data_IF_415668051593
#
_entry.id   IF_415668051593
#
_cell.length_a   1.000
_cell.length_b   1.000
_cell.length_c   1.000
_cell.angle_alpha   90.00
_cell.angle_beta   90.00
_cell.angle_gamma   90.00
#
_symmetry.space_group_name_H-M   'P 1'
#
loop_
_entity.id
_entity.type
_entity.pdbx_description
1 polymer ?
#
# COMPACT_ATOMS: atom_id res chain seq x y z
N UNK A 1 15.01 -4.08 17.02
CA UNK A 1 15.58 -3.64 15.74
C UNK A 1 13.98 -2.51 15.28
N UNK A 2 14.29 -1.47 15.02
CA UNK A 2 13.02 -0.61 14.39
C UNK A 2 12.07 -0.91 13.15
N UNK A 3 12.83 -1.14 12.41
CA UNK A 3 12.22 -2.00 11.17
C UNK A 3 11.14 -3.20 11.29
N UNK A 4 11.75 -4.12 11.98
CA UNK A 4 11.26 -5.04 12.50
C UNK A 4 9.44 -4.76 13.77
N UNK A 5 9.87 -4.04 14.79
CA UNK A 5 8.64 -3.47 15.48
C UNK A 5 7.70 -3.06 14.35
N UNK A 6 8.72 -2.02 13.44
CA UNK A 6 7.06 -1.31 12.76
C UNK A 6 6.57 -2.29 11.93
N UNK A 7 6.90 -3.30 11.03
CA UNK A 7 6.46 -4.60 10.83
C UNK A 7 5.02 -5.32 11.00
N UNK A 8 5.75 -5.89 12.43
CA UNK A 8 4.92 -6.72 13.28
C UNK A 8 3.82 -5.93 13.73
N UNK A 9 4.20 -4.73 14.67
CA UNK A 9 3.17 -4.36 15.42
C UNK A 9 2.35 -3.05 14.68
N UNK A 10 3.11 -1.88 15.21
CA UNK A 10 2.30 -0.56 14.60
C UNK A 10 3.55 0.17 13.91
N UNK A 11 3.50 1.04 12.61
CA UNK A 11 1.83 0.83 11.53
C UNK A 11 1.56 -0.83 10.87
N UNK A 12 2.40 -1.67 11.05
CA UNK A 12 2.45 -3.34 10.28
C UNK A 12 2.01 -3.53 10.72
N UNK A 13 1.61 -5.38 10.83
CA UNK A 13 0.52 -6.76 10.80
C UNK A 13 -0.98 -6.11 12.38
N UNK A 14 0.02 -5.40 13.38
CA UNK A 14 -0.98 -5.30 14.28
C UNK A 14 -2.14 -4.39 14.08
N UNK A 15 -1.54 -3.28 13.29
CA UNK A 15 -2.35 -2.14 13.18
C UNK A 15 -3.39 -2.68 12.28
N UNK A 16 -2.63 -3.24 10.77
CA UNK A 16 -3.49 -4.00 9.54
C UNK A 16 -4.58 -4.72 10.46
N UNK A 17 -3.96 -5.86 11.00
CA UNK A 17 -5.14 -6.40 11.32
C UNK A 17 -6.67 -6.02 12.27
N UNK A 18 -5.72 -4.97 13.81
CA UNK A 18 -6.67 -3.98 14.03
C UNK A 18 -7.54 -3.62 13.12
N UNK A 19 -7.46 -2.87 12.05
CA UNK A 19 -8.53 -1.89 11.34
C UNK A 19 -9.65 -3.29 10.68
N UNK A 20 -8.87 -4.55 10.35
CA UNK A 20 -9.57 -5.61 9.52
C UNK A 20 -11.09 -6.26 10.64
N UNK A 21 -10.16 -6.38 11.89
CA UNK A 21 -11.61 -6.84 12.78
C UNK A 21 -12.81 -5.45 12.98
N UNK A 22 -11.92 -4.57 12.86
CA UNK A 22 -13.52 -3.45 12.85
C UNK A 22 -14.05 -2.94 11.94
N UNK A 23 -13.38 -3.16 10.73
CA UNK A 23 -13.86 -3.05 9.26
C UNK A 23 -15.43 -3.76 8.89
N UNK A 24 -16.44 -3.15 8.43
CA UNK A 24 -17.22 -3.57 8.35
C UNK A 24 -17.52 -4.28 7.26
N UNK A 25 -17.07 -5.69 6.89
CA UNK A 25 -16.80 -6.27 6.07
C UNK A 25 -17.49 -7.90 6.78
N UNK A 26 -18.14 -8.88 5.44
CA UNK A 26 -18.32 -10.03 5.80
C UNK A 26 -17.38 -11.08 6.63
N UNK A 27 -17.68 -12.12 7.77
CA UNK A 27 -16.79 -12.28 8.28
C UNK A 27 -15.27 -13.06 7.69
N UNK A 28 -16.10 -14.07 6.51
CA UNK A 28 -14.72 -14.61 5.33
C UNK A 28 -13.79 -13.36 4.64
N UNK A 29 -14.05 -12.50 4.65
CA UNK A 29 -13.01 -11.17 4.71
C UNK A 29 -12.62 -10.52 5.78
N UNK A 30 -12.63 -10.56 6.78
CA UNK A 30 -12.35 -9.45 8.01
C UNK A 30 -11.15 -11.15 8.74
N UNK A 31 -11.80 -12.47 8.70
CA UNK A 31 -10.97 -13.59 9.28
C UNK A 31 -10.54 -14.21 8.17
N UNK A 32 -8.81 -13.80 7.74
CA UNK A 32 -8.34 -14.59 7.09
C UNK A 32 -7.28 -15.95 8.15
N UNK A 33 -7.95 -16.93 8.11
CA UNK A 33 -7.74 -18.34 8.87
C UNK A 33 -6.51 -18.73 7.91
N UNK A 34 -5.01 -18.93 8.47
CA UNK A 34 -4.18 -19.87 8.18
C UNK A 34 -4.72 -20.55 9.13
N UNK A 35 -5.32 -22.05 8.37
CA UNK A 35 -5.54 -23.33 9.22
C UNK A 35 -4.52 -23.78 8.75
N UNK A 36 -3.12 -24.36 9.25
CA UNK A 36 -2.62 -25.36 9.23
C UNK A 36 -3.51 -26.92 9.45
N UNK A 37 -4.23 -27.17 10.08
CA UNK A 37 -5.50 -28.66 10.55
C UNK A 37 -6.33 -28.48 9.59
N UNK A 38 -7.03 -27.73 8.70
CA UNK A 38 -8.59 -27.43 7.65
C UNK A 38 -7.72 -27.06 6.09
N UNK A 39 -7.18 -28.19 5.56
CA UNK A 39 -6.82 -28.21 4.26
C UNK A 39 -7.50 -28.96 3.77
N UNK A 40 -8.44 -28.38 2.41
CA UNK A 40 -7.30 -27.58 1.74
C UNK A 40 -8.23 -25.80 2.44
N UNK A 41 -7.40 -25.07 2.79
CA UNK A 41 -7.06 -23.98 3.42
C UNK A 41 -8.27 -22.74 2.54
N UNK A 42 -9.56 -22.32 3.23
CA UNK A 42 -10.38 -22.40 2.82
C UNK A 42 -10.83 -20.78 2.17
N UNK A 43 -9.67 -20.00 2.70
CA UNK A 43 -9.55 -18.64 2.86
C UNK A 43 -8.03 -18.05 2.87
N UNK A 44 -8.57 -17.15 1.68
CA UNK A 44 -7.24 -16.57 0.93
C UNK A 44 -6.12 -16.05 1.84
N UNK A 45 -5.38 -16.28 2.13
CA UNK A 45 -4.20 -16.38 2.54
C UNK A 45 -3.40 -14.73 1.56
N UNK A 46 -3.90 -13.50 1.93
CA UNK A 46 -3.13 -12.76 0.69
C UNK A 46 -1.85 -12.16 1.45
N UNK A 47 -1.28 -13.08 0.79
CA UNK A 47 0.77 -12.62 1.22
C UNK A 47 0.81 -11.66 0.89
N UNK A 48 0.93 -10.99 -0.58
CA UNK A 48 1.21 -9.73 -0.94
C UNK A 48 0.74 -8.78 -0.59
N UNK A 49 -0.56 -8.65 -0.27
CA UNK A 49 -1.13 -7.46 0.58
C UNK A 49 -0.91 -7.21 1.72
N UNK A 50 -0.57 -8.56 2.69
CA UNK A 50 -0.01 -8.38 3.94
C UNK A 50 1.27 -7.91 4.41
N UNK A 51 1.86 -8.76 3.90
CA UNK A 51 3.45 -8.69 3.68
C UNK A 51 3.83 -7.63 2.88
N UNK A 52 3.21 -7.16 2.11
CA UNK A 52 3.23 -5.87 1.68
C UNK A 52 3.43 -4.39 1.98
N UNK A 53 2.22 -4.54 2.90
CA UNK A 53 1.96 -3.74 3.74
C UNK A 53 3.01 -3.39 5.14
N UNK A 54 3.46 -4.64 5.57
CA UNK A 54 4.54 -4.87 6.64
C UNK A 54 5.75 -4.09 6.18
N UNK A 55 6.41 -4.19 4.67
CA UNK A 55 7.47 -3.95 4.58
C UNK A 55 7.40 -2.35 3.83
N UNK A 56 5.99 -2.03 3.38
CA UNK A 56 5.38 -0.27 3.45
C UNK A 56 6.08 0.29 4.71
N UNK A 57 5.43 -0.33 5.88
CA UNK A 57 5.25 0.30 6.88
C UNK A 57 7.15 0.43 7.85
N UNK A 58 7.60 -0.59 7.12
CA UNK A 58 9.59 -0.14 7.63
C UNK A 58 9.83 0.90 6.66
N UNK A 59 9.72 1.14 5.22
CA UNK A 59 9.92 2.35 4.35
C UNK A 59 8.86 3.68 5.18
N UNK A 60 7.78 3.86 5.61
CA UNK A 60 7.11 4.60 6.54
C UNK A 60 7.46 4.77 7.66
N UNK A 61 8.42 4.32 8.36
CA UNK A 61 9.25 4.60 9.72
C UNK A 61 10.47 5.76 9.15
N UNK A 62 11.05 5.85 8.07
CA UNK A 62 12.20 6.43 7.56
C UNK A 62 11.08 7.88 7.49
N UNK A 63 10.18 7.82 6.92
CA UNK A 63 9.45 9.53 6.47
C UNK A 63 9.01 10.10 7.81
N UNK A 64 8.48 9.06 9.18
CA UNK A 64 7.83 9.53 10.22
C UNK A 64 9.31 9.67 11.15
N UNK A 65 10.64 9.42 10.95
CA UNK A 65 11.76 9.88 11.76
C UNK A 65 12.17 9.13 12.64
N UNK A 66 11.64 7.94 12.52
CA UNK A 66 11.69 6.67 13.53
C UNK A 66 13.17 5.78 13.40
N UNK A 67 14.36 5.88 12.56
CA UNK A 67 15.31 6.07 12.55
C UNK A 67 16.24 7.04 12.90
N UNK A 68 16.72 6.44 13.96
CA UNK A 68 17.30 7.50 14.97
C UNK A 68 19.00 7.90 14.67
N UNK A 69 19.36 6.81 14.02
CA UNK A 69 21.04 6.84 13.58
C UNK A 69 21.38 5.66 12.34
N UNK A 70 22.55 6.11 11.50
CA UNK A 70 23.11 5.50 10.50
C UNK A 70 22.59 3.82 11.14
N UNK A 71 22.75 3.17 12.04
CA UNK A 71 23.18 2.04 11.99
C UNK A 71 21.55 1.45 12.59
N UNK A 72 20.39 1.73 12.92
CA UNK A 72 19.12 2.04 12.59
C UNK A 72 18.79 1.71 11.42
N UNK A 73 19.49 2.45 10.09
CA UNK A 73 19.00 3.27 8.81
C UNK A 73 19.89 1.65 8.21
N UNK A 74 21.12 1.06 8.75
CA UNK A 74 21.55 0.01 7.80
C UNK A 74 20.90 -1.28 8.36
N UNK A 75 20.35 -1.30 9.44
CA UNK A 75 19.16 -2.22 10.06
C UNK A 75 18.07 -2.22 8.80
N UNK A 76 17.75 -1.36 8.90
CA UNK A 76 15.92 -1.05 8.18
C UNK A 76 16.66 -1.91 6.84
N UNK A 77 17.68 -1.12 5.93
CA UNK A 77 18.41 -1.50 4.86
C UNK A 77 18.74 -3.17 4.55
N UNK A 78 19.37 -3.88 5.53
CA UNK A 78 19.55 -4.65 5.33
C UNK A 78 18.27 -5.81 5.60
N UNK A 79 17.44 -5.35 6.02
CA UNK A 79 15.82 -6.13 6.01
C UNK A 79 15.19 -5.84 4.77
N UNK A 80 15.36 -4.69 4.27
CA UNK A 80 15.07 -4.29 2.70
C UNK A 80 15.73 -5.39 1.59
N UNK A 81 16.86 -5.66 1.37
CA UNK A 81 18.11 -6.06 0.61
C UNK A 81 17.73 -7.63 0.96
N UNK A 82 17.34 -8.22 2.03
CA UNK A 82 16.81 -9.65 2.24
C UNK A 82 15.57 -10.07 1.61
N UNK A 83 14.43 -8.96 1.63
CA UNK A 83 13.35 -9.06 0.78
C UNK A 83 13.22 -9.23 -0.43
N UNK A 84 14.23 -8.25 -0.68
CA UNK A 84 14.73 -8.05 -1.95
C UNK A 84 15.32 -9.26 -3.00
N UNK A 85 16.18 -10.07 -2.02
CA UNK A 85 16.80 -11.10 -2.20
C UNK A 85 16.05 -12.56 -2.87
N UNK A 86 15.17 -12.45 -1.79
CA UNK A 86 13.75 -13.14 -1.88
C UNK A 86 13.26 -13.42 -3.35
N UNK A 87 12.77 -12.31 -4.37
CA UNK A 87 12.55 -12.19 -5.55
C UNK A 87 13.78 -12.98 -6.77
N UNK A 88 14.98 -13.06 -6.41
CA UNK A 88 16.01 -13.06 -6.64
C UNK A 88 15.99 -14.86 -6.86
N UNK A 89 16.52 -15.74 -5.38
CA UNK A 89 16.52 -16.60 -4.79
C UNK A 89 15.33 -17.87 -5.35
N UNK A 90 14.20 -17.17 -5.25
CA UNK A 90 12.73 -17.93 -5.52
C UNK A 90 12.42 -18.33 -7.02
N UNK A 91 12.12 -17.21 -8.04
CA UNK A 91 12.53 -17.33 -9.36
C UNK A 91 13.60 -17.61 -9.90
N UNK A 92 15.29 -17.71 -8.86
CA UNK A 92 16.08 -18.68 -9.43
C UNK A 92 16.07 -20.02 -9.60
N UNK A 93 15.89 -20.46 -8.60
CA UNK A 93 14.97 -22.18 -8.05
C UNK A 93 13.98 -22.39 -8.97
N UNK A 94 12.95 -21.64 -9.09
CA UNK A 94 12.00 -22.31 -9.72
C UNK A 94 11.59 -22.21 -11.10
N UNK A 95 11.94 -21.07 -11.69
CA UNK A 95 12.06 -20.63 -13.21
C UNK A 95 13.63 -20.66 -13.89
N UNK A 96 14.62 -20.74 -13.26
CA UNK A 96 16.22 -20.63 -13.54
C UNK A 96 16.83 -21.77 -13.66
N UNK A 97 16.48 -22.90 -12.46
CA UNK A 97 16.58 -24.07 -12.23
C UNK A 97 17.58 -23.86 -11.39
N UNK A 98 18.02 -22.74 -10.84
CA UNK A 98 19.05 -22.73 -9.84
C UNK A 98 18.99 -23.95 -8.85
N UNK A 99 20.31 -24.26 -8.59
CA UNK A 99 20.05 -25.56 -7.44
C UNK A 99 20.68 -24.92 -5.66
N UNK A 100 19.60 -25.53 -5.04
CA UNK A 100 19.76 -25.08 -3.65
C UNK A 100 21.12 -24.75 -3.31
N UNK A 101 22.54 -25.22 -3.20
CA UNK A 101 23.42 -24.90 -3.15
C UNK A 101 23.99 -23.38 -3.75
N UNK A 102 23.54 -22.77 -5.22
CA UNK A 102 23.99 -21.45 -5.43
C UNK A 102 22.99 -21.03 -5.10
N UNK A 103 21.54 -21.43 -4.62
CA UNK A 103 20.75 -20.03 -3.94
C UNK A 103 21.20 -19.60 -2.42
N UNK A 104 21.52 -20.48 -1.59
CA UNK A 104 22.17 -20.43 0.03
C UNK A 104 23.42 -19.44 -0.50
N UNK A 105 24.30 -19.78 -1.24
CA UNK A 105 25.48 -18.66 -1.61
C UNK A 105 25.04 -17.10 -2.09
N UNK A 106 24.28 -17.34 -2.95
CA UNK A 106 23.08 -16.26 -3.49
C UNK A 106 22.80 -15.22 -1.71
N UNK A 107 22.11 -16.15 -1.18
CA UNK A 107 21.64 -15.40 -0.04
C UNK A 107 22.71 -14.88 0.69
N UNK A 108 23.66 -15.82 1.15
CA UNK A 108 24.97 -14.96 1.82
C UNK A 108 25.59 -14.33 1.72
N UNK A 109 25.86 -14.40 0.34
CA UNK A 109 27.02 -12.97 -0.07
C UNK A 109 25.88 -11.93 -0.84
N UNK A 110 24.76 -11.82 -0.34
CA UNK A 110 23.87 -10.42 -1.04
C UNK A 110 23.54 -9.96 0.56
N UNK A 111 22.97 -10.73 1.73
CA UNK A 111 22.49 -10.47 2.62
C UNK A 111 23.88 -10.57 3.73
N UNK A 112 22.70 -9.77 5.07
CA UNK A 112 23.87 -10.18 6.23
C UNK A 112 23.74 -11.73 6.94
N UNK A 113 23.10 -12.49 6.67
CA UNK A 113 22.58 -13.27 6.97
C UNK A 113 23.49 -14.63 6.72
N UNK A 114 23.41 -15.68 7.91
CA UNK A 114 24.90 -16.31 8.28
C UNK A 114 24.15 -17.64 7.31
N UNK A 115 25.36 -19.07 6.66
CA UNK A 115 24.90 -19.96 5.85
C UNK A 115 23.68 -20.87 6.43
N UNK A 116 23.70 -21.20 7.69
CA UNK A 116 22.58 -21.50 8.15
C UNK A 116 21.20 -21.33 8.37
N UNK A 117 21.25 -20.13 8.25
CA UNK A 117 20.04 -19.18 8.28
C UNK A 117 19.54 -19.86 6.93
N UNK A 118 20.72 -19.00 5.99
CA UNK A 118 20.42 -19.16 4.46
C UNK A 118 19.40 -20.26 4.08
N UNK A 119 20.10 -21.44 4.54
CA UNK A 119 19.74 -22.87 4.19
C UNK A 119 18.40 -22.99 4.19
N UNK A 120 18.22 -22.63 5.94
CA UNK A 120 16.65 -22.71 6.40
C UNK A 120 15.75 -21.43 5.38
N UNK A 121 15.92 -20.70 5.04
CA UNK A 121 15.30 -19.65 4.34
C UNK A 121 14.80 -20.84 2.75
N UNK A 122 15.97 -20.86 2.57
CA UNK A 122 16.30 -21.78 0.65
C UNK A 122 15.32 -22.50 0.65
N UNK A 123 15.45 -23.83 2.28
CA UNK A 123 14.28 -25.02 2.26
C UNK A 123 13.30 -24.09 1.96
N UNK A 124 12.60 -23.44 2.90
CA UNK A 124 11.43 -22.55 3.05
C UNK A 124 11.11 -22.67 1.34
N UNK A 125 11.52 -22.07 1.26
CA UNK A 125 11.26 -21.35 -0.57
C UNK A 125 11.14 -22.48 -1.63
N UNK A 126 11.77 -23.57 -1.65
CA UNK A 126 11.81 -24.81 -2.15
C UNK A 126 10.52 -25.44 -1.88
N UNK A 127 9.95 -25.25 -0.78
CA UNK A 127 8.88 -25.97 -0.10
C UNK A 127 7.51 -25.63 -0.57
N UNK A 128 7.43 -23.87 -0.63
CA UNK A 128 6.50 -23.07 -0.69
C UNK A 128 6.52 -22.04 -1.86
N UNK A 129 6.77 -22.40 -3.18
CA UNK A 129 6.84 -21.54 -4.21
C UNK A 129 6.15 -19.99 -4.45
N UNK A 130 7.18 -18.78 -4.50
CA UNK A 130 6.22 -17.88 -4.89
C UNK A 130 5.87 -16.75 -3.68
N UNK A 131 5.64 -17.30 -2.30
CA UNK A 131 5.62 -16.82 -0.77
C UNK A 131 6.46 -15.90 -0.79
N UNK A 132 7.61 -16.29 -1.27
CA UNK A 132 8.57 -15.10 -0.61
C UNK A 132 8.46 -13.96 -1.93
N UNK A 133 8.49 -14.19 -2.86
CA UNK A 133 8.01 -13.00 -3.89
C UNK A 133 7.05 -12.06 -3.29
N UNK A 134 6.01 -12.35 -2.73
CA UNK A 134 4.94 -11.40 -1.76
C UNK A 134 5.14 -10.23 -1.57
N UNK A 135 6.35 -10.30 -0.33
CA UNK A 135 6.36 -9.28 0.24
C UNK A 135 7.31 -8.14 -0.77
N UNK A 136 7.72 -8.14 -1.38
CA UNK A 136 8.57 -7.12 -2.02
C UNK A 136 7.54 -6.65 -3.26
N UNK A 137 6.87 -7.13 -3.85
CA UNK A 137 5.86 -7.38 -4.95
C UNK A 137 4.70 -6.28 -4.10
N UNK A 138 4.67 -6.72 -3.13
CA UNK A 138 3.43 -5.92 -2.24
C UNK A 138 3.44 -4.78 -1.76
N UNK A 139 4.92 -4.66 -1.45
CA UNK A 139 5.81 -3.32 -1.13
C UNK A 139 5.55 -2.29 -1.93
N UNK A 140 6.08 -2.63 -3.53
CA UNK A 140 6.58 -2.04 -4.64
C UNK A 140 5.25 -1.96 -4.96
N UNK A 141 3.76 -2.42 -5.03
CA UNK A 141 2.82 -1.85 -5.74
C UNK A 141 1.68 -1.12 -4.48
N UNK A 142 2.21 -1.40 -3.46
CA UNK A 142 1.45 0.19 -2.36
C UNK A 142 2.05 1.27 -2.97
N UNK A 143 3.39 1.32 -2.90
CA UNK A 143 4.61 2.74 -3.37
C UNK A 143 3.80 2.86 -4.40
N UNK A 144 3.83 2.47 -5.26
CA UNK A 144 3.31 2.66 -6.93
C UNK A 144 1.76 3.39 -6.67
N UNK A 145 0.43 2.75 -5.73
CA UNK A 145 -0.07 3.11 -5.60
C UNK A 145 -0.52 4.85 -5.09
N UNK A 146 0.33 4.62 -3.88
CA UNK A 146 0.59 6.11 -3.57
C UNK A 146 0.97 6.99 -4.26
N UNK A 147 2.34 6.63 -4.87
CA UNK A 147 2.99 7.88 -6.17
C UNK A 147 1.81 7.92 -7.14
N UNK A 148 0.93 7.38 -7.17
CA UNK A 148 -0.20 7.57 -8.19
C UNK A 148 -0.85 8.58 -7.83
N UNK A 149 -1.25 8.15 -6.35
CA UNK A 149 -2.35 9.22 -5.65
C UNK A 149 -1.47 10.56 -5.62
N UNK A 150 -0.50 10.10 -4.97
CA UNK A 150 0.44 11.99 -4.95
C UNK A 150 0.19 12.79 -5.93
N UNK A 151 0.65 12.33 -7.17
CA UNK A 151 0.72 12.90 -8.80
C UNK A 151 -0.92 13.32 -9.18
N UNK A 152 -2.14 12.07 -8.79
CA UNK A 152 -3.40 12.93 -8.72
C UNK A 152 -3.92 13.83 -8.30
N UNK A 153 -3.84 13.73 -6.90
CA UNK A 153 -4.42 14.84 -5.84
C UNK A 153 -3.71 16.01 -5.69
N UNK A 154 -2.26 15.87 -5.74
CA UNK A 154 -1.59 17.42 -5.57
C UNK A 154 -1.32 17.30 -4.10
N UNK A 155 -1.61 18.91 -3.75
CA UNK A 155 -2.07 18.94 -2.69
C UNK A 155 -3.39 18.67 -1.97
N UNK A 156 -4.48 18.26 -2.35
CA UNK A 156 -5.36 17.27 -1.79
C UNK A 156 -4.60 15.99 -1.23
N UNK A 157 -3.54 15.58 -1.87
CA UNK A 157 -3.44 14.46 -1.09
C UNK A 157 -3.43 14.55 0.60
N UNK A 158 -4.18 13.12 1.13
CA UNK A 158 -3.90 12.70 3.07
C UNK A 158 -3.48 11.44 2.41
N UNK A 159 -2.17 11.72 3.13
CA UNK A 159 -1.34 10.08 3.42
C UNK A 159 -2.41 9.05 4.18
N UNK A 160 -3.17 10.15 5.27
CA UNK A 160 -3.88 9.38 6.41
C UNK A 160 -5.28 8.75 5.72
N UNK A 161 -5.62 9.66 5.07
CA UNK A 161 -6.46 9.41 3.74
C UNK A 161 -6.71 7.51 3.04
N UNK A 162 -5.17 7.94 2.44
CA UNK A 162 -4.81 6.96 1.82
C UNK A 162 -4.60 5.58 2.52
N UNK A 163 -3.71 5.24 3.63
CA UNK A 163 -3.56 4.51 4.19
C UNK A 163 -4.92 3.63 4.77
N UNK A 164 -6.01 4.66 5.25
CA UNK A 164 -7.86 4.26 5.59
C UNK A 164 -8.17 3.50 4.41
N UNK A 165 -7.66 3.87 3.06
CA UNK A 165 -8.62 3.29 2.21
C UNK A 165 -7.74 1.84 1.76
N UNK A 166 -6.33 1.67 1.86
CA UNK A 166 -5.35 0.65 1.94
C UNK A 166 -6.48 -0.87 3.20
N UNK A 167 -6.42 -0.01 4.63
CA UNK A 167 -6.63 -0.53 5.60
C UNK A 167 -7.97 -0.87 5.97
N UNK A 168 -8.84 -0.39 5.46
CA UNK A 168 -10.55 -0.67 6.16
C UNK A 168 -11.17 -1.85 5.19
N UNK A 169 -10.43 -1.75 3.93
CA UNK A 169 -11.21 -2.63 2.70
C UNK A 169 -10.46 -3.93 3.26
N UNK A 170 -9.69 -4.54 4.42
CA UNK A 170 -9.54 -5.64 4.73
C UNK A 170 -8.55 -6.22 3.38
N UNK A 171 -8.26 -7.46 3.53
CA UNK A 171 -7.24 -8.08 3.06
C UNK A 171 -7.92 -8.60 1.73
N UNK A 172 -6.95 -8.34 0.63
CA UNK A 172 -7.22 -8.49 -0.73
C UNK A 172 -6.39 -8.56 -1.82
N UNK A 173 -6.68 -9.37 -2.78
CA UNK A 173 -5.56 -9.56 -3.76
C UNK A 173 -5.25 -8.26 -4.43
N UNK A 174 -3.61 -7.65 -5.15
CA UNK A 174 -3.58 -6.35 -5.46
C UNK A 174 -4.35 -6.10 -6.47
N UNK A 175 -4.66 -6.20 -7.20
CA UNK A 175 -5.20 -6.16 -8.45
C UNK A 175 -6.29 -5.33 -8.16
N UNK A 176 -7.40 -6.12 -6.55
CA UNK A 176 -8.23 -5.17 -6.40
C UNK A 176 -8.19 -4.31 -5.50
N UNK A 177 -7.47 -4.13 -4.85
CA UNK A 177 -6.40 -2.98 -4.03
C UNK A 177 -6.32 -1.85 -4.75
N UNK A 178 -5.52 -2.17 -6.29
CA UNK A 178 -5.57 -0.96 -6.65
C UNK A 178 -6.86 -0.55 -7.62
N UNK A 179 -8.11 -1.64 -7.66
CA UNK A 179 -9.00 -1.25 -8.12
C UNK A 179 -9.96 0.02 -6.66
N UNK A 180 -9.99 -0.42 -5.71
CA UNK A 180 -9.89 0.40 -4.22
C UNK A 180 -9.70 1.67 -4.28
N UNK A 181 -8.49 1.88 -4.54
CA UNK A 181 -7.33 2.88 -4.69
C UNK A 181 -8.29 3.82 -5.90
N UNK A 182 -7.97 3.47 -7.58
CA UNK A 182 -8.83 4.37 -8.14
C UNK A 182 -9.60 4.53 -7.77
N UNK A 183 -10.88 3.54 -7.77
CA UNK A 183 -12.31 4.56 -7.33
C UNK A 183 -12.49 5.88 -6.31
N UNK A 184 -11.49 5.40 -5.48
CA UNK A 184 -11.06 6.47 -4.37
C UNK A 184 -11.02 7.75 -5.04
N UNK A 185 -9.70 7.52 -5.55
CA UNK A 185 -9.08 8.37 -6.14
C UNK A 185 -10.18 9.24 -7.67
N UNK A 186 -10.90 8.75 -8.18
CA UNK A 186 -12.29 9.00 -8.97
C UNK A 186 -13.02 9.97 -8.65
N UNK A 187 -13.57 9.39 -7.00
CA UNK A 187 -14.51 10.08 -6.08
C UNK A 187 -13.87 11.57 -5.80
N UNK A 188 -12.71 11.72 -5.39
CA UNK A 188 -11.88 12.36 -4.58
C UNK A 188 -12.26 13.83 -5.76
N UNK A 189 -11.75 13.55 -6.94
CA UNK A 189 -11.64 14.28 -7.93
C UNK A 189 -12.97 14.74 -8.08
N UNK A 190 -13.95 14.11 -8.22
CA UNK A 190 -15.46 14.71 -8.41
C UNK A 190 -15.93 15.48 -7.59
N UNK A 191 -15.78 14.87 -5.81
CA UNK A 191 -16.31 15.89 -4.93
C UNK A 191 -15.17 17.35 -5.05
N UNK A 192 -14.42 17.43 -5.27
CA UNK A 192 -13.80 18.50 -5.55
C UNK A 192 -13.98 19.19 -6.89
N UNK A 193 -14.47 18.83 -7.69
CA UNK A 193 -15.12 19.89 -8.89
C UNK A 193 -16.47 20.31 -8.40
N UNK A 194 -17.16 19.24 -7.89
CA UNK A 194 -18.68 20.00 -7.60
C UNK A 194 -18.59 20.28 -6.50
N UNK A 195 -17.32 21.15 -5.64
CA UNK A 195 -17.42 21.95 -4.58
C UNK A 195 -17.46 23.37 -5.71
N UNK A 196 -16.46 23.39 -6.65
CA UNK A 196 -16.02 24.93 -7.37
C UNK A 196 -17.47 25.16 -8.30
N UNK A 197 -18.25 24.29 -8.61
CA UNK A 197 -19.10 24.22 -9.70
C UNK A 197 -20.55 25.39 -9.18
N UNK A 198 -20.36 24.59 -7.64
CA UNK A 198 -21.83 25.79 -6.86
C UNK A 198 -21.27 27.06 -6.55
N UNK A 199 -20.14 27.56 -6.42
CA UNK A 199 -19.48 28.55 -5.75
C UNK A 199 -19.49 30.06 -7.45
N UNK A 200 -18.97 29.24 -8.64
CA UNK A 200 -18.44 29.68 -9.70
C UNK A 200 -20.06 29.77 -10.16
N UNK A 201 -21.26 28.86 -10.20
CA UNK A 201 -22.35 29.27 -10.87
C UNK A 201 -23.38 29.97 -9.91
N UNK A 202 -22.93 30.22 -8.62
CA UNK A 202 -24.21 31.30 -7.59
C UNK A 202 -23.54 32.77 -8.32
N UNK A 203 -21.86 32.68 -8.52
CA UNK A 203 -21.62 34.68 -8.74
C UNK A 203 -21.57 34.74 -10.33
N UNK A 204 -21.34 33.61 -11.20
CA UNK A 204 -21.86 34.01 -12.57
C UNK A 204 -23.46 34.48 -13.10
N UNK A 205 -24.31 33.92 -12.03
CA UNK A 205 -25.86 34.16 -11.77
C UNK A 205 -26.20 35.46 -11.27
N UNK A 206 -25.49 35.76 -9.99
CA UNK A 206 -25.27 37.12 -9.59
C UNK A 206 -24.79 37.87 -10.41
N UNK A 207 -23.93 37.71 -11.32
CA UNK A 207 -23.49 38.82 -12.10
C UNK A 207 -24.16 39.16 -12.97
N UNK A 208 -25.15 38.24 -13.97
CA UNK A 208 -25.54 38.15 -15.02
C UNK A 208 -26.93 39.18 -14.30
N UNK A 209 -27.39 38.47 -12.75
CA UNK A 209 -28.87 39.32 -12.68
C UNK A 209 -28.39 40.57 -12.32
N UNK A 210 -27.31 41.00 -12.07
CA UNK A 210 -26.64 42.45 -11.68
C UNK A 210 -26.87 43.06 -13.01
N UNK A 211 -26.08 42.96 -14.05
CA UNK A 211 -26.11 42.97 -15.58
C UNK A 211 -27.52 43.71 -15.79
N UNK A 212 -28.28 42.74 -15.79
CA UNK A 212 -29.61 42.51 -16.27
C UNK A 212 -30.55 43.94 -15.74
N UNK A 213 -30.58 43.64 -14.32
CA UNK A 213 -31.19 44.77 -13.29
C UNK A 213 -30.39 46.35 -13.70
N UNK A 214 -29.25 45.96 -13.97
CA UNK A 214 -28.27 47.98 -14.36
C UNK A 214 -29.08 48.56 -15.75
N UNK A 215 -29.32 46.96 -17.09
CA UNK A 215 -29.65 47.65 -17.74
C UNK A 215 -31.27 47.85 -18.17
N UNK A 216 -31.58 47.01 -17.11
CA UNK A 216 -33.28 48.20 -17.06
C UNK A 216 -33.60 49.07 -16.76
N UNK A 217 -32.70 49.57 -15.49
CA UNK A 217 -32.58 51.12 -14.72
C UNK A 217 -32.83 52.21 -16.03
N UNK A 218 -31.25 51.51 -16.80
CA UNK A 218 -30.66 53.07 -17.70
C UNK A 218 -31.70 53.04 -19.51
N UNK A 219 -32.90 51.88 -19.49
CA UNK A 219 -33.62 52.13 -20.80
C UNK A 219 -34.66 52.57 -20.05
N UNK A 220 -34.81 53.31 -18.84
CA UNK A 220 -36.49 53.36 -18.28
C UNK A 220 -36.00 55.20 -18.36
N UNK A 221 -34.71 55.53 -18.23
CA UNK A 221 -34.63 57.19 -17.66
C UNK A 221 -34.77 58.13 -19.10
N UNK A 222 -34.89 57.21 -20.78
CA UNK A 222 -35.14 58.19 -21.53
C UNK A 222 -36.28 57.98 -22.36
N UNK A 223 -37.16 58.23 -21.72
CA UNK A 223 -38.79 57.77 -22.18
C UNK A 223 -39.60 58.92 -21.27
#
# INVERSE_FOLDING_TARGET
>A
MMALSLHEANPGHHMQHSYSMYASLPDFRKNSVMSFYNVPNWIPFYSAYKEGWGLYSEYLGEEMGLYKDDYEMMGRYSYEIFRAVRLIVDTGIHYYGWSRDIAIEYMTNYTGMGPGNAANEIDRYITWPGQACAYKLGEIKIKQLRKMAELHLGDQFDIKEFHSVILENGGMPMNVLEKVVTSWLHEKKNSATSGVDKTCRSLIVLFIGLCISFCKLFILSDM
#
